data_IF_158025709363
#
_entry.id   IF_158025709363
#
_cell.length_a   1.000
_cell.length_b   1.000
_cell.length_c   1.000
_cell.angle_alpha   90.00
_cell.angle_beta   90.00
_cell.angle_gamma   90.00
#
_symmetry.space_group_name_H-M   'P 1'
#
loop_
_entity.id
_entity.type
_entity.pdbx_description
1 polymer ?
#
# COMPACT_ATOMS: atom_id res chain seq x y z
N UNK A 1 8.52 1.19 -8.17
CA UNK A 1 9.37 1.57 -8.93
C UNK A 1 10.87 1.26 -8.68
N UNK A 2 11.43 0.49 -9.97
CA UNK A 2 12.99 -0.06 -9.59
C UNK A 2 13.66 1.07 -9.37
N UNK A 3 15.26 1.46 -9.35
CA UNK A 3 15.60 2.32 -8.96
C UNK A 3 17.04 1.25 -9.70
N UNK A 4 17.55 1.92 -10.79
CA UNK A 4 18.46 1.23 -11.48
C UNK A 4 20.07 1.46 -10.53
N UNK A 5 20.91 1.03 -9.82
CA UNK A 5 21.92 1.73 -9.46
C UNK A 5 23.08 2.63 -9.59
N UNK A 6 22.89 3.43 -8.76
CA UNK A 6 23.30 5.04 -8.65
C UNK A 6 23.96 4.87 -7.58
N UNK A 7 24.60 5.63 -7.31
CA UNK A 7 25.38 6.36 -6.60
C UNK A 7 25.00 7.92 -5.68
N UNK A 8 24.54 7.76 -4.36
CA UNK A 8 23.71 8.87 -3.67
C UNK A 8 24.71 9.29 -2.78
N UNK A 9 25.40 9.98 -2.62
CA UNK A 9 26.06 10.74 -0.83
C UNK A 9 27.42 9.82 -0.99
N UNK A 10 28.26 9.18 -1.79
CA UNK A 10 28.98 8.65 -1.94
C UNK A 10 28.83 6.63 -1.44
N UNK A 11 27.27 6.63 -1.66
CA UNK A 11 26.75 4.82 -1.13
C UNK A 11 26.15 4.75 -2.38
N UNK A 12 26.63 3.61 -3.24
CA UNK A 12 26.03 3.14 -4.38
C UNK A 12 24.61 2.12 -3.71
N UNK A 13 23.70 2.99 -4.51
CA UNK A 13 22.35 2.40 -4.18
C UNK A 13 21.37 2.07 -5.35
N UNK A 14 20.85 0.99 -4.36
CA UNK A 14 20.04 -0.43 -5.45
C UNK A 14 18.49 -0.22 -4.83
N UNK A 15 17.42 -0.90 -5.84
CA UNK A 15 16.46 -1.12 -5.30
C UNK A 15 15.70 -1.46 -6.35
N UNK A 16 15.57 -2.68 -6.19
CA UNK A 16 14.79 -3.81 -7.01
C UNK A 16 13.22 -3.71 -6.91
N UNK A 17 12.39 -4.25 -7.96
CA UNK A 17 10.74 -3.77 -7.71
C UNK A 17 10.15 -4.94 -6.45
N UNK A 18 9.20 -4.39 -6.13
CA UNK A 18 8.82 -5.32 -5.07
C UNK A 18 7.84 -7.01 -6.02
N UNK A 19 7.85 -7.83 -5.15
CA UNK A 19 6.73 -9.01 -5.40
C UNK A 19 8.14 -9.84 -6.16
N UNK A 20 9.38 -9.95 -5.87
CA UNK A 20 9.89 -10.30 -6.37
C UNK A 20 10.28 -10.91 -7.90
N UNK A 21 9.92 -9.82 -8.62
CA UNK A 21 9.89 -10.33 -10.38
C UNK A 21 11.12 -9.56 -11.20
N UNK A 22 11.97 -8.85 -10.57
CA UNK A 22 13.25 -8.74 -10.75
C UNK A 22 14.07 -8.35 -9.81
N UNK A 23 15.56 -8.96 -9.78
CA UNK A 23 16.58 -8.99 -8.49
C UNK A 23 17.70 -7.49 -9.16
N UNK A 24 18.54 -7.27 -8.37
CA UNK A 24 19.43 -6.37 -8.72
C UNK A 24 20.56 -7.16 -8.28
N UNK A 25 21.44 -7.68 -9.87
CA UNK A 25 22.84 -8.22 -9.57
C UNK A 25 23.98 -7.42 -9.02
N UNK A 26 25.06 -7.59 -8.24
CA UNK A 26 25.52 -6.12 -8.04
C UNK A 26 27.39 -7.02 -8.09
N UNK A 27 28.04 -6.74 -8.98
CA UNK A 27 29.55 -6.78 -9.06
C UNK A 27 30.33 -5.89 -8.22
N UNK A 28 31.40 -6.45 -7.05
CA UNK A 28 32.34 -5.55 -6.74
C UNK A 28 33.06 -5.62 -6.78
N UNK A 29 34.28 -5.35 -7.80
CA UNK A 29 35.39 -5.42 -7.97
C UNK A 29 36.77 -4.95 -6.84
N UNK A 30 36.92 -5.36 -6.02
CA UNK A 30 38.40 -4.77 -5.25
C UNK A 30 39.64 -4.79 -5.61
N UNK A 31 40.88 -3.64 -6.11
CA UNK A 31 42.22 -3.93 -6.15
C UNK A 31 42.71 -2.93 -4.99
N UNK A 32 44.06 -3.30 -5.05
CA UNK A 32 44.59 -2.18 -3.93
C UNK A 32 44.09 -0.90 -4.22
N UNK A 33 44.27 -0.82 -5.47
CA UNK A 33 44.39 0.86 -5.89
C UNK A 33 42.41 1.34 -6.39
N UNK A 34 41.71 0.61 -6.75
CA UNK A 34 40.60 0.77 -6.84
C UNK A 34 39.66 -0.48 -6.47
N UNK A 35 38.47 0.21 -6.19
CA UNK A 35 37.08 -0.05 -6.12
C UNK A 35 36.26 0.06 -7.11
N UNK A 36 35.47 -0.94 -8.09
CA UNK A 36 34.21 -0.61 -8.71
C UNK A 36 32.86 -1.78 -8.37
N UNK A 37 31.80 -0.69 -8.92
CA UNK A 37 30.42 -1.71 -8.66
C UNK A 37 30.45 -1.77 -9.92
N UNK A 38 29.91 -2.56 -10.61
CA UNK A 38 29.00 -2.72 -11.51
C UNK A 38 27.45 -3.17 -11.29
N UNK A 39 26.37 -2.74 -11.29
CA UNK A 39 25.08 -4.03 -11.41
C UNK A 39 24.34 -3.59 -12.44
N UNK A 40 23.09 -4.61 -12.65
CA UNK A 40 22.29 -5.21 -13.23
C UNK A 40 21.11 -5.13 -12.80
N UNK A 41 20.46 -5.12 -13.53
CA UNK A 41 18.80 -5.37 -13.16
C UNK A 41 18.48 -6.60 -13.84
N UNK A 42 17.70 -7.28 -13.52
CA UNK A 42 17.27 -9.13 -14.00
C UNK A 42 16.24 -9.77 -13.78
N UNK A 43 15.51 -10.29 -14.43
CA UNK A 43 14.40 -10.62 -14.01
C UNK A 43 14.06 -12.20 -13.77
N UNK A 44 13.53 -12.47 -12.54
CA UNK A 44 13.09 -13.50 -11.58
C UNK A 44 12.76 -14.22 -12.78
N UNK A 45 13.09 -15.10 -12.86
CA UNK A 45 12.84 -17.15 -13.38
C UNK A 45 12.12 -17.39 -12.78
N UNK A 46 10.41 -17.79 -13.26
CA UNK A 46 9.58 -18.20 -12.01
C UNK A 46 9.74 -20.07 -12.43
N UNK A 47 10.58 -20.31 -13.48
CA UNK A 47 11.12 -22.00 -13.13
C UNK A 47 11.93 -22.47 -12.63
N UNK A 48 12.38 -21.49 -12.26
CA UNK A 48 13.86 -21.97 -11.28
C UNK A 48 13.58 -21.53 -9.92
N UNK A 49 13.63 -22.99 -9.20
CA UNK A 49 12.97 -23.09 -7.90
C UNK A 49 12.24 -23.81 -7.47
N UNK A 50 11.66 -24.78 -8.45
CA UNK A 50 10.37 -25.63 -8.08
C UNK A 50 10.05 -27.10 -7.26
N UNK A 51 11.85 -26.75 -6.55
CA UNK A 51 12.13 -28.09 -5.34
C UNK A 51 11.87 -26.92 -4.38
N UNK A 52 11.66 -25.29 -3.82
CA UNK A 52 11.32 -24.62 -3.00
C UNK A 52 9.79 -24.52 -3.18
N UNK A 53 9.30 -24.46 -4.53
CA UNK A 53 7.50 -24.58 -4.50
C UNK A 53 7.15 -25.64 -3.67
N UNK A 54 7.30 -26.96 -3.99
CA UNK A 54 7.51 -28.07 -3.72
C UNK A 54 7.45 -28.10 -1.86
N UNK A 55 8.53 -27.64 -1.43
CA UNK A 55 8.81 -27.76 0.23
C UNK A 55 7.91 -26.64 1.00
N UNK A 56 7.40 -25.55 -0.06
CA UNK A 56 6.13 -24.84 1.15
C UNK A 56 5.43 -24.86 0.42
N UNK A 57 4.74 -25.86 -0.28
CA UNK A 57 3.11 -26.12 -0.97
C UNK A 57 2.39 -26.42 0.48
N UNK A 58 2.39 -26.86 1.33
CA UNK A 58 2.04 -27.00 2.53
C UNK A 58 1.37 -25.70 3.16
N UNK A 59 2.84 -25.14 3.78
CA UNK A 59 2.14 -23.52 3.77
C UNK A 59 1.37 -22.74 3.27
N UNK A 60 1.89 -22.75 2.00
CA UNK A 60 0.90 -22.03 1.13
C UNK A 60 -0.32 -22.36 0.68
N UNK A 61 -0.68 -23.75 0.86
CA UNK A 61 -2.72 -24.18 0.71
C UNK A 61 -2.92 -23.33 2.52
N UNK A 62 -2.36 -23.53 3.21
CA UNK A 62 -2.98 -23.18 4.69
C UNK A 62 -3.00 -21.80 4.75
N UNK A 63 -2.35 -21.06 4.25
CA UNK A 63 -2.23 -19.68 4.13
C UNK A 63 -3.27 -18.85 3.09
N UNK A 64 -3.41 -19.66 1.66
CA UNK A 64 -4.11 -19.35 0.89
C UNK A 64 -6.11 -19.56 1.47
N UNK A 65 -5.63 -20.81 2.26
CA UNK A 65 -7.11 -21.35 2.95
C UNK A 65 -7.78 -20.39 3.40
N UNK A 66 -6.54 -20.08 4.83
CA UNK A 66 -6.87 -18.82 5.78
C UNK A 66 -7.30 -17.31 5.11
N UNK A 67 -6.64 -17.10 3.82
CA UNK A 67 -7.15 -15.68 3.53
C UNK A 67 -8.32 -15.59 2.92
N UNK A 68 -8.80 -16.67 2.15
CA UNK A 68 -9.79 -17.60 1.48
C UNK A 68 -11.06 -17.44 2.50
N UNK A 69 -10.87 -18.11 3.51
CA UNK A 69 -12.11 -17.58 4.90
C UNK A 69 -12.78 -16.94 5.05
N UNK A 70 -14.10 -16.65 4.15
CA UNK A 70 -15.60 -15.81 4.55
C UNK A 70 -15.25 -15.03 5.86
N UNK A 71 -15.63 -14.13 6.17
CA UNK A 71 -15.63 -13.37 7.29
C UNK A 71 -17.14 -12.98 7.31
N UNK A 72 -17.55 -11.95 6.53
CA UNK A 72 -18.65 -11.38 6.22
C UNK A 72 -19.65 -11.53 5.01
N UNK A 73 -20.52 -10.50 4.80
CA UNK A 73 -21.72 -9.84 3.18
C UNK A 73 -21.91 -8.85 3.80
N UNK A 74 -21.55 -8.00 2.52
CA UNK A 74 -21.96 -6.72 2.04
C UNK A 74 -22.91 -6.62 0.71
N UNK A 75 -24.11 -5.88 1.22
CA UNK A 75 -25.76 -6.02 0.30
C UNK A 75 -24.68 -5.76 -0.98
N UNK A 76 -23.72 -4.95 -1.34
CA UNK A 76 -22.95 -5.07 -2.84
C UNK A 76 -21.82 -4.82 -1.85
N UNK A 77 -20.41 -5.06 -3.68
CA UNK A 77 -19.24 -4.52 -3.66
C UNK A 77 -18.71 -3.24 -3.16
N UNK A 78 -17.64 -3.04 -2.47
CA UNK A 78 -17.42 -1.60 -2.32
C UNK A 78 -15.90 -1.77 -2.51
N UNK A 79 -15.71 -0.99 -4.04
CA UNK A 79 -14.40 -1.17 -4.89
C UNK A 79 -13.89 0.37 -4.65
N UNK A 80 -12.64 0.24 -4.99
CA UNK A 80 -11.96 1.59 -5.59
C UNK A 80 -12.04 2.00 -6.73
N UNK A 81 -11.93 3.76 -6.63
CA UNK A 81 -12.54 4.27 -7.35
C UNK A 81 -11.04 4.73 -7.87
N UNK A 82 -10.91 6.15 -9.11
CA UNK A 82 -9.30 6.48 -9.90
C UNK A 82 -8.72 7.46 -8.59
N UNK A 83 -7.75 7.56 -7.78
CA UNK A 83 -7.77 8.32 -6.53
C UNK A 83 -7.63 9.90 -6.24
N UNK A 84 -7.53 10.37 -7.50
CA UNK A 84 -7.90 12.02 -7.37
C UNK A 84 -9.22 12.35 -7.30
N UNK A 85 -10.80 11.15 -7.94
CA UNK A 85 -11.67 11.54 -7.41
C UNK A 85 -12.31 11.49 -6.06
N UNK A 86 -11.69 10.05 -5.89
CA UNK A 86 -11.80 9.77 -4.46
C UNK A 86 -11.42 11.14 -3.60
N UNK A 87 -10.23 11.75 -3.82
CA UNK A 87 -9.76 12.62 -3.05
C UNK A 87 -10.27 13.62 -3.14
N UNK A 88 -11.21 14.26 -3.98
CA UNK A 88 -12.15 15.03 -3.87
C UNK A 88 -13.26 14.89 -4.05
N UNK A 89 -14.14 13.93 -4.15
CA UNK A 89 -15.40 14.00 -4.01
C UNK A 89 -15.59 12.83 -3.36
N UNK A 90 -14.89 12.42 -1.98
CA UNK A 90 -15.25 11.08 -0.76
C UNK A 90 -14.83 9.91 -2.05
N UNK A 91 -14.61 8.92 -1.16
CA UNK A 91 -14.73 7.26 -1.33
C UNK A 91 -15.19 6.55 -0.32
N UNK A 92 -16.12 5.79 -0.94
CA UNK A 92 -17.20 4.68 -0.29
C UNK A 92 -16.40 3.91 0.55
N UNK A 93 -15.18 3.42 0.10
CA UNK A 93 -13.97 2.91 0.80
C UNK A 93 -14.07 3.59 2.58
N UNK A 94 -13.39 4.89 2.22
CA UNK A 94 -13.11 5.75 3.60
C UNK A 94 -14.38 5.60 3.84
N UNK A 95 -15.57 6.24 3.81
CA UNK A 95 -16.62 6.29 4.44
C UNK A 95 -16.98 5.13 5.31
N UNK A 96 -16.99 3.92 5.07
CA UNK A 96 -17.26 2.74 5.26
C UNK A 96 -16.13 2.50 6.65
N UNK A 97 -14.82 2.74 6.57
CA UNK A 97 -14.11 2.71 7.24
C UNK A 97 -14.17 3.44 8.81
N UNK A 98 -14.39 4.56 8.28
CA UNK A 98 -14.97 5.82 9.13
C UNK A 98 -16.19 5.33 9.74
N UNK A 99 -17.05 5.38 9.76
CA UNK A 99 -18.45 4.46 10.16
C UNK A 99 -18.14 3.45 11.15
N UNK A 100 -16.98 1.78 11.00
CA UNK A 100 -16.94 1.24 11.76
C UNK A 100 -15.96 1.73 12.80
N UNK A 101 -15.25 2.98 12.54
CA UNK A 101 -14.13 4.04 13.74
C UNK A 101 -15.04 4.75 14.69
N UNK A 102 -16.23 5.10 13.88
CA UNK A 102 -16.93 6.02 14.80
C UNK A 102 -17.64 4.77 15.62
N UNK A 103 -18.62 4.09 15.03
CA UNK A 103 -19.05 2.84 15.92
C UNK A 103 -18.34 2.22 16.88
N UNK A 104 -17.04 1.96 16.70
CA UNK A 104 -16.27 1.73 18.13
C UNK A 104 -15.64 2.53 19.16
N UNK A 105 -15.35 3.56 18.38
CA UNK A 105 -14.56 5.07 19.10
C UNK A 105 -15.96 5.50 20.01
N UNK A 106 -17.16 5.84 19.77
CA UNK A 106 -17.95 6.78 19.90
C UNK A 106 -17.56 8.40 19.72
N UNK A 107 -16.47 8.75 19.27
CA UNK A 107 -16.40 9.61 18.35
C UNK A 107 -17.58 10.49 17.69
N UNK A 108 -17.37 11.98 17.59
CA UNK A 108 -18.26 12.45 16.63
C UNK A 108 -17.32 13.03 15.12
N UNK A 109 -16.47 12.74 15.09
CA UNK A 109 -15.69 12.74 13.57
C UNK A 109 -15.00 11.50 13.38
N UNK A 110 -14.02 11.03 12.44
CA UNK A 110 -13.27 10.14 11.90
C UNK A 110 -12.72 10.71 10.64
N UNK A 111 -11.26 10.36 11.02
CA UNK A 111 -10.50 10.12 9.35
C UNK A 111 -9.80 9.19 8.96
N UNK A 112 -9.51 8.29 8.18
CA UNK A 112 -8.57 7.02 7.85
C UNK A 112 -8.05 7.86 6.69
N UNK A 113 -6.39 7.22 7.08
CA UNK A 113 -5.60 6.79 5.66
C UNK A 113 -5.99 6.13 4.55
N UNK A 114 -5.91 6.18 3.52
CA UNK A 114 -6.02 4.51 2.97
C UNK A 114 -4.57 4.52 1.83
N UNK A 115 -3.92 3.24 1.71
CA UNK A 115 -3.01 3.17 0.97
C UNK A 115 -2.71 3.21 -0.06
N UNK A 116 -1.96 3.37 -1.02
CA UNK A 116 -1.96 3.84 -2.60
C UNK A 116 -2.56 2.72 -3.32
N UNK A 117 -1.90 1.38 -3.08
CA UNK A 117 -3.07 -0.28 -3.46
C UNK A 117 -3.91 -0.59 -2.77
N UNK A 118 -5.00 -0.27 -2.84
CA UNK A 118 -6.43 -1.24 -2.22
C UNK A 118 -7.67 -1.50 -3.46
N UNK A 119 -7.31 -2.75 -2.68
CA UNK A 119 -8.13 -3.67 -3.40
C UNK A 119 -10.07 -3.53 -3.32
N UNK A 120 -10.41 -2.90 -2.20
CA UNK A 120 -11.99 -2.79 -1.63
C UNK A 120 -12.74 -4.09 -0.94
N UNK A 121 -13.73 -4.23 -1.06
CA UNK A 121 -14.67 -5.31 -0.78
C UNK A 121 -15.32 -6.13 -1.88
N UNK A 122 -15.34 -6.89 -1.70
CA UNK A 122 -16.47 -8.10 -2.41
C UNK A 122 -17.48 -7.92 -1.69
N UNK A 123 -18.71 -8.62 -2.24
CA UNK A 123 -20.26 -8.67 -1.89
C UNK A 123 -19.90 -9.94 -0.31
N UNK A 124 -18.97 -11.03 -0.74
CA UNK A 124 -18.51 -11.81 -0.37
C UNK A 124 -17.33 -11.53 0.48
N UNK A 125 -17.19 -11.03 1.75
CA UNK A 125 -15.72 -10.75 2.36
C UNK A 125 -15.17 -11.89 2.87
N UNK A 126 -13.92 -11.72 2.15
CA UNK A 126 -12.83 -12.57 3.15
C UNK A 126 -11.84 -12.06 3.88
N UNK A 127 -10.72 -12.69 4.41
CA UNK A 127 -9.52 -12.42 5.51
C UNK A 127 -8.67 -11.64 4.34
N UNK A 128 -8.44 -11.94 2.71
CA UNK A 128 -8.04 -11.21 1.85
C UNK A 128 -8.14 -10.03 1.52
N UNK A 129 -9.58 -9.82 1.72
CA UNK A 129 -10.42 -8.36 1.29
C UNK A 129 -9.69 -7.32 1.92
N UNK A 130 -10.02 -7.97 3.32
CA UNK A 130 -9.19 -7.00 4.60
C UNK A 130 -7.94 -6.67 4.68
N UNK A 131 -7.40 -7.58 4.15
CA UNK A 131 -5.49 -7.12 4.69
C UNK A 131 -4.95 -6.61 2.99
N UNK A 132 -5.91 -6.84 2.52
CA UNK A 132 -5.69 -6.27 0.71
C UNK A 132 -5.93 -4.93 0.40
N UNK A 133 -7.18 -4.42 1.44
CA UNK A 133 -7.65 -3.04 1.48
C UNK A 133 -7.39 -2.43 2.53
N UNK A 134 -6.88 -2.73 3.53
CA UNK A 134 -6.00 -1.80 4.91
C UNK A 134 -5.06 -3.15 5.11
N UNK A 135 -4.02 -2.92 4.72
CA UNK A 135 -2.69 -3.81 5.24
C UNK A 135 -1.69 -3.15 6.49
N UNK A 136 -2.48 -2.29 6.73
CA UNK A 136 -1.73 -2.06 8.02
C UNK A 136 -1.98 -2.09 9.35
N UNK A 137 -1.63 -2.57 10.34
CA UNK A 137 -2.07 -2.99 12.08
C UNK A 137 -2.10 -1.75 12.58
N UNK A 138 -3.11 -0.94 12.13
CA UNK A 138 -3.11 0.57 12.43
C UNK A 138 -4.28 0.55 13.95
N UNK A 139 -3.51 1.51 15.04
CA UNK A 139 -4.40 1.55 16.72
C UNK A 139 -5.33 2.27 16.36
N UNK A 140 -7.03 2.14 16.76
CA UNK A 140 -7.61 3.45 17.03
C UNK A 140 -7.71 4.51 18.00
N UNK A 141 -7.14 5.70 17.44
CA UNK A 141 -6.91 6.91 18.78
C UNK A 141 -7.99 7.95 18.54
N UNK A 142 -8.39 8.43 19.69
CA UNK A 142 -9.18 9.44 20.06
C UNK A 142 -8.56 10.56 20.27
N UNK A 143 -8.98 11.51 19.74
CA UNK A 143 -8.13 12.80 20.08
C UNK A 143 -9.31 13.75 20.42
N UNK A 144 -9.03 14.98 21.59
CA UNK A 144 -9.88 16.17 21.84
C UNK A 144 -9.51 16.98 21.11
N UNK A 145 -9.73 17.63 19.97
CA UNK A 145 -9.58 18.86 19.15
C UNK A 145 -10.56 20.09 19.03
N UNK A 146 -10.06 21.10 18.64
CA UNK A 146 -10.84 22.35 18.53
C UNK A 146 -11.69 22.93 17.31
N UNK A 147 -12.35 23.54 17.27
CA UNK A 147 -12.75 23.70 15.46
C UNK A 147 -11.82 24.14 14.84
N UNK A 148 -11.16 25.65 15.74
CA UNK A 148 -9.84 26.09 14.96
C UNK A 148 -8.67 25.32 14.69
N UNK A 149 -8.39 23.70 15.48
CA UNK A 149 -7.44 22.96 15.16
C UNK A 149 -8.25 21.83 13.33
N UNK A 150 -10.09 21.68 13.71
CA UNK A 150 -10.14 20.94 12.76
C UNK A 150 -10.03 21.79 11.15
N UNK A 151 -10.29 23.47 11.36
CA UNK A 151 -10.33 23.79 9.98
C UNK A 151 -9.00 23.88 9.52
N UNK A 152 -7.77 23.78 10.37
CA UNK A 152 -6.26 24.07 9.99
C UNK A 152 -5.77 23.02 9.37
N UNK A 153 -6.58 21.62 9.99
CA UNK A 153 -6.16 20.44 9.42
C UNK A 153 -6.86 20.52 8.04
N UNK A 154 -8.10 20.59 7.84
CA UNK A 154 -8.66 20.77 6.74
C UNK A 154 -8.54 21.57 5.51
N UNK A 155 -7.90 22.71 6.06
CA UNK A 155 -7.44 24.07 5.37
C UNK A 155 -5.85 23.08 4.85
N UNK A 156 -5.08 22.37 5.45
CA UNK A 156 -3.84 22.05 5.14
C UNK A 156 -3.85 20.79 4.18
N UNK A 157 -5.31 19.75 4.42
CA UNK A 157 -5.51 19.10 3.14
C UNK A 157 -5.80 19.25 1.77
N UNK A 158 -6.57 20.49 2.07
CA UNK A 158 -7.01 20.97 0.42
C UNK A 158 -5.59 21.97 -0.33
N UNK A 159 -4.35 22.09 0.47
CA UNK A 159 -3.30 22.49 -0.39
C UNK A 159 -2.70 21.87 -1.22
N UNK A 160 -2.90 20.24 -1.08
CA UNK A 160 -2.55 19.29 -2.57
C UNK A 160 -3.15 19.61 -3.25
N UNK A 161 -4.19 20.37 -3.39
CA UNK A 161 -5.15 20.54 -5.00
C UNK A 161 -4.39 22.08 -5.23
N UNK A 162 -4.37 22.08 -6.55
CA UNK A 162 -4.26 23.35 -7.52
C UNK A 162 -5.19 23.33 -8.60
N UNK A 163 -5.68 24.14 -8.97
CA UNK A 163 -6.43 24.67 -10.44
C UNK A 163 -5.97 24.75 -11.37
N UNK A 164 -5.95 23.76 -12.71
CA UNK A 164 -5.27 24.66 -13.81
C UNK A 164 -5.49 25.54 -14.42
N UNK A 165 -5.46 26.38 -15.38
CA UNK A 165 -6.11 27.82 -15.46
C UNK A 165 -7.67 27.14 -16.53
N UNK A 166 -7.60 26.23 -16.73
CA UNK A 166 -9.16 25.68 -17.11
C UNK A 166 -10.19 25.00 -16.31
N UNK A 167 -9.28 25.28 -14.85
CA UNK A 167 -10.46 25.15 -13.40
C UNK A 167 -10.43 23.78 -13.33
N UNK A 168 -9.48 22.76 -14.36
CA UNK A 168 -9.53 21.25 -13.86
C UNK A 168 -8.95 21.09 -12.16
N UNK A 169 -8.60 19.99 -11.87
CA UNK A 169 -7.52 19.68 -10.31
C UNK A 169 -6.64 19.03 -10.58
#
# INVERSE_FOLDING_TARGET
MSVHGRELFGTYTVQPCDNAKEYQYLEVTVTEDKKSIRSELRQSDPTKGAGLADKYRSTENSVQAWLNQPIGHLSRAIMPEEKVKMALYGSPIADFLNRIQLHFSGAMLSSVGLANEIAGFRSEVSTRDIIATYPYPNTLVVCEITGAQLKTVMERSAEYFAYDNEGNV
#
